data_IF_141697978800
#
_entry.id   IF_141697978800
#
_cell.length_a   1.000
_cell.length_b   1.000
_cell.length_c   1.000
_cell.angle_alpha   90.00
_cell.angle_beta   90.00
_cell.angle_gamma   90.00
#
_symmetry.space_group_name_H-M   'P 1'
#
loop_
_entity.id
_entity.type
_entity.pdbx_description
1 polymer ?
#
# COMPACT_ATOMS: atom_id res chain seq x y z
N UNK A 1 -25.70 3.92 -0.86
CA UNK A 1 -24.14 3.97 -0.66
C UNK A 1 -23.19 5.63 -1.09
N UNK A 2 -22.61 6.21 -0.08
CA UNK A 2 -21.96 7.93 -0.88
C UNK A 2 -21.16 7.21 -1.55
N UNK A 3 -21.32 7.88 -3.24
CA UNK A 3 -20.92 7.74 -4.40
C UNK A 3 -19.24 8.00 -4.30
N UNK A 4 -18.90 7.31 -3.53
CA UNK A 4 -17.35 7.66 -3.54
C UNK A 4 -16.43 6.20 -4.52
N UNK A 5 -15.60 6.43 -5.33
CA UNK A 5 -15.35 5.71 -5.77
C UNK A 5 -13.62 5.57 -5.54
N UNK A 6 -13.88 3.88 -5.09
CA UNK A 6 -12.56 3.55 -4.50
C UNK A 6 -11.03 3.97 -5.34
N UNK A 7 -9.91 4.42 -4.86
CA UNK A 7 -8.75 4.36 -4.99
C UNK A 7 -8.07 3.14 -6.15
N UNK A 8 -8.67 2.18 -5.46
CA UNK A 8 -8.55 0.55 -6.17
C UNK A 8 -10.00 0.14 -6.80
N UNK A 9 -9.93 -0.53 -7.57
CA UNK A 9 -10.75 -1.14 -8.04
C UNK A 9 -10.85 -2.37 -8.31
N UNK A 10 -11.00 -3.07 -7.14
CA UNK A 10 -11.87 -4.66 -6.95
C UNK A 10 -12.55 -5.61 -8.14
N UNK A 11 -13.20 -4.71 -9.14
CA UNK A 11 -13.18 -5.29 -10.06
C UNK A 11 -12.60 -5.78 -11.18
N UNK A 12 -11.25 -5.33 -10.93
CA UNK A 12 -10.39 -4.92 -12.17
C UNK A 12 -9.18 -6.09 -11.14
N UNK A 13 -7.97 -6.54 -12.75
CA UNK A 13 -6.97 -7.24 -11.97
C UNK A 13 -6.04 -6.59 -11.62
N UNK A 14 -4.74 -6.90 -10.64
CA UNK A 14 -4.21 -6.34 -10.18
C UNK A 14 -2.86 -5.34 -10.92
N UNK A 15 -2.68 -6.08 -12.80
CA UNK A 15 -2.46 -5.34 -13.64
C UNK A 15 -2.87 -4.04 -13.79
N UNK A 16 -4.63 -4.15 -13.86
CA UNK A 16 -4.61 -3.04 -14.64
C UNK A 16 -5.03 -1.95 -13.29
N UNK A 17 -5.28 -2.13 -12.52
CA UNK A 17 -5.14 -1.07 -11.11
C UNK A 17 -3.56 -0.58 -11.18
N UNK A 18 -2.52 -1.76 -11.35
CA UNK A 18 -1.56 -1.08 -11.72
C UNK A 18 -0.92 -0.04 -13.00
N UNK A 19 -1.68 -0.07 -13.83
CA UNK A 19 -1.50 0.54 -14.80
C UNK A 19 -2.35 1.61 -15.13
N UNK A 20 -3.79 1.57 -14.42
CA UNK A 20 -4.68 2.51 -14.79
C UNK A 20 -4.81 3.38 -13.45
N UNK A 21 -4.85 2.51 -12.66
CA UNK A 21 -5.02 4.07 -11.33
C UNK A 21 -4.20 4.68 -10.93
N UNK A 22 -4.23 4.90 -9.76
CA UNK A 22 -5.36 5.09 -8.67
C UNK A 22 -6.36 5.68 -8.97
N UNK A 23 -7.85 5.71 -8.53
CA UNK A 23 -9.21 5.90 -9.33
C UNK A 23 -9.63 6.96 -8.05
N UNK A 24 -10.83 7.47 -8.63
CA UNK A 24 -11.65 8.58 -7.86
C UNK A 24 -10.96 9.69 -7.16
N UNK A 25 -11.24 9.76 -5.82
CA UNK A 25 -10.58 11.45 -5.11
C UNK A 25 -8.74 11.02 -5.28
N UNK A 26 -7.84 10.05 -5.73
CA UNK A 26 -6.55 9.88 -5.53
C UNK A 26 -6.06 10.25 -7.04
N UNK A 27 -7.15 10.19 -7.73
CA UNK A 27 -7.06 10.63 -9.12
C UNK A 27 -7.21 11.85 -9.51
N UNK A 28 -8.22 12.48 -9.02
CA UNK A 28 -8.49 13.96 -8.75
C UNK A 28 -7.31 14.84 -8.16
N UNK A 29 -6.53 14.22 -6.94
CA UNK A 29 -5.61 14.81 -6.10
C UNK A 29 -4.66 14.62 -7.37
N UNK A 30 -4.08 13.96 -7.94
CA UNK A 30 -3.10 13.96 -8.87
C UNK A 30 -3.30 15.13 -10.27
N UNK A 31 -4.49 15.51 -10.55
CA UNK A 31 -4.88 16.34 -11.96
C UNK A 31 -4.45 17.66 -11.04
N UNK A 32 -4.53 17.80 -9.57
CA UNK A 32 -4.49 19.73 -9.16
C UNK A 32 -2.95 20.08 -9.31
N UNK A 33 -2.28 19.20 -9.07
CA UNK A 33 -1.06 19.91 -9.16
C UNK A 33 -0.15 20.43 -7.91
N UNK A 34 -1.26 21.08 -7.56
CA UNK A 34 -1.15 21.79 -5.87
C UNK A 34 -1.20 20.88 -4.79
N UNK A 35 -0.10 19.84 -4.53
CA UNK A 35 -0.68 19.08 -3.24
C UNK A 35 -0.21 20.00 -1.89
N UNK A 36 0.00 21.21 -2.20
CA UNK A 36 -0.23 22.80 -1.17
C UNK A 36 -1.68 22.96 -0.76
N UNK A 37 -2.38 22.78 -1.70
CA UNK A 37 -3.64 23.72 -1.35
C UNK A 37 -4.99 22.47 -0.68
N UNK A 38 -4.68 21.46 -0.76
CA UNK A 38 -5.64 20.28 0.05
C UNK A 38 -5.06 20.14 1.44
N UNK A 39 -3.67 20.88 2.15
CA UNK A 39 -3.69 21.51 2.93
C UNK A 39 -5.13 22.88 3.62
N UNK A 40 -5.54 22.87 2.28
CA UNK A 40 -6.34 23.93 2.18
C UNK A 40 -7.05 24.25 3.47
N UNK A 41 -7.39 23.91 4.57
CA UNK A 41 -8.15 23.53 5.75
C UNK A 41 -7.20 23.59 7.48
N UNK A 42 -6.12 24.76 7.42
CA UNK A 42 -5.40 25.54 8.54
C UNK A 42 -4.54 25.78 8.02
N UNK A 43 -4.42 26.80 7.11
CA UNK A 43 -3.12 27.30 6.29
C UNK A 43 -3.56 28.82 7.39
N UNK A 44 -4.06 29.28 8.53
CA UNK A 44 -4.40 30.43 9.29
C UNK A 44 -3.53 30.15 10.43
N UNK A 45 -3.08 28.76 10.94
CA UNK A 45 -2.77 27.89 11.77
C UNK A 45 -1.39 26.58 11.86
N UNK A 46 -0.92 26.35 10.80
CA UNK A 46 0.23 25.83 10.56
C UNK A 46 0.98 26.49 11.82
N UNK A 47 0.73 26.57 12.77
CA UNK A 47 1.82 26.75 14.05
C UNK A 47 3.48 25.79 13.15
N UNK A 48 4.34 26.66 14.10
CA UNK A 48 5.85 25.97 14.05
C UNK A 48 5.68 24.99 15.53
N UNK A 49 4.52 23.91 14.84
CA UNK A 49 4.54 23.04 15.70
C UNK A 49 5.55 22.16 15.92
N UNK A 50 6.06 21.80 16.77
CA UNK A 50 6.94 20.44 16.39
C UNK A 50 6.55 18.85 15.77
N UNK A 51 7.12 19.09 14.60
CA UNK A 51 7.06 17.34 14.25
C UNK A 51 7.22 16.58 14.97
N UNK A 52 6.27 15.37 14.85
CA UNK A 52 6.06 14.03 15.34
C UNK A 52 7.27 13.73 14.97
N UNK A 53 7.65 12.67 15.62
CA UNK A 53 8.65 11.79 15.05
C UNK A 53 8.15 10.18 14.79
N UNK A 54 8.62 9.65 13.57
CA UNK A 54 8.50 8.48 13.16
C UNK A 54 9.39 7.80 12.14
N UNK A 55 10.14 6.54 14.08
CA UNK A 55 11.37 5.73 13.38
C UNK A 55 12.76 6.75 13.15
N UNK A 56 12.65 7.77 14.01
CA UNK A 56 13.48 8.87 13.55
C UNK A 56 13.15 9.68 12.23
N UNK A 57 12.86 9.78 11.66
CA UNK A 57 12.24 10.29 10.74
C UNK A 57 11.02 11.63 11.53
N UNK A 58 11.09 12.70 11.06
CA UNK A 58 9.97 13.86 11.23
C UNK A 58 9.09 13.97 10.28
N UNK A 59 7.87 13.92 10.95
CA UNK A 59 6.15 13.66 10.17
C UNK A 59 5.61 14.96 11.14
N UNK A 60 4.71 15.16 9.69
CA UNK A 60 3.43 16.28 10.63
C UNK A 60 2.65 15.63 11.19
N UNK A 61 1.84 14.00 11.22
CA UNK A 61 1.20 13.57 11.51
C UNK A 61 1.29 11.68 11.68
N UNK A 62 1.87 10.91 12.66
CA UNK A 62 1.78 9.32 12.40
C UNK A 62 1.33 8.94 11.82
N UNK A 63 0.44 8.97 10.69
CA UNK A 63 -0.69 8.42 10.29
C UNK A 63 -0.64 8.22 8.83
N UNK A 64 -1.16 7.52 8.51
CA UNK A 64 -1.11 6.95 6.84
C UNK A 64 -1.98 5.80 6.48
N UNK A 65 -1.63 5.07 5.28
CA UNK A 65 -2.12 4.00 4.22
C UNK A 65 -1.47 2.97 4.50
N UNK A 66 -2.28 1.58 5.39
CA UNK A 66 -1.42 0.20 5.54
C UNK A 66 -0.82 -0.03 3.86
N UNK A 67 -0.12 -0.61 4.56
CA UNK A 67 0.58 -1.73 3.00
C UNK A 67 -0.13 -2.22 2.34
N UNK A 68 -0.12 -2.62 1.05
CA UNK A 68 -0.88 -3.27 -0.16
C UNK A 68 -1.92 -3.05 -1.13
N UNK A 69 -2.04 -1.43 -0.48
CA UNK A 69 -3.62 -0.91 -1.90
C UNK A 69 -2.03 0.44 -3.08
N UNK A 70 -1.72 0.89 -1.90
CA UNK A 70 -0.50 1.39 -2.88
C UNK A 70 0.30 0.85 -4.09
N UNK A 71 -0.15 0.76 -5.16
CA UNK A 71 0.59 0.16 -5.99
C UNK A 71 2.50 0.67 -6.48
N UNK A 72 2.14 1.50 -6.61
CA UNK A 72 2.99 2.83 -7.43
C UNK A 72 3.34 3.75 -6.99
N UNK A 73 4.41 4.91 -7.86
CA UNK A 73 4.54 6.20 -7.30
C UNK A 73 3.07 7.09 -7.37
N UNK A 74 2.39 6.43 -8.60
CA UNK A 74 1.16 7.42 -8.72
C UNK A 74 -0.28 7.45 -7.71
N UNK A 75 -0.14 5.43 -6.92
CA UNK A 75 -0.94 5.99 -5.87
C UNK A 75 0.20 6.58 -4.66
N UNK A 76 1.34 6.55 -4.44
CA UNK A 76 1.93 7.04 -3.08
C UNK A 76 1.59 8.73 -3.36
N UNK A 77 2.39 8.97 -4.13
CA UNK A 77 2.12 10.89 -4.15
C UNK A 77 0.62 11.07 -4.54
N UNK A 78 -0.37 10.24 -5.09
CA UNK A 78 -1.59 10.65 -4.84
C UNK A 78 -2.14 10.51 -3.41
N UNK A 79 -1.49 10.11 -2.06
CA UNK A 79 -2.01 9.81 -0.78
C UNK A 79 -0.91 10.42 -0.25
N UNK A 80 0.04 11.00 -0.75
CA UNK A 80 0.76 12.54 -0.22
C UNK A 80 -0.11 13.73 -0.65
N UNK A 81 -0.89 13.84 -1.54
CA UNK A 81 -1.45 15.17 -1.99
C UNK A 81 -3.10 14.88 -0.89
N UNK A 82 -3.35 13.69 -1.25
CA UNK A 82 -4.61 13.79 0.10
C UNK A 82 -4.43 13.93 1.63
N UNK A 83 -3.05 14.28 1.94
CA UNK A 83 -2.50 14.45 3.09
C UNK A 83 -2.14 13.99 4.27
N UNK A 84 -1.93 12.24 3.68
CA UNK A 84 -1.30 11.22 4.74
C UNK A 84 -0.01 11.38 4.53
N UNK A 85 0.70 11.34 5.73
CA UNK A 85 2.04 11.58 6.04
C UNK A 85 2.83 10.10 6.18
N UNK A 86 2.42 9.26 5.94
CA UNK A 86 3.12 7.75 5.93
C UNK A 86 2.49 6.97 4.59
N UNK A 87 3.58 7.00 3.64
CA UNK A 87 2.77 6.12 2.81
C UNK A 87 3.71 4.79 2.08
N UNK A 88 3.29 3.47 2.25
CA UNK A 88 3.77 2.32 2.24
C UNK A 88 3.92 1.80 1.06
N UNK A 89 5.07 2.10 0.05
CA UNK A 89 5.05 1.65 -1.31
C UNK A 89 5.05 -0.20 -1.69
N UNK A 90 4.22 -0.09 -2.14
CA UNK A 90 3.96 -1.83 -2.22
C UNK A 90 5.03 -2.81 -2.39
N UNK A 91 4.94 -3.53 -1.40
CA UNK A 91 6.28 -4.26 -0.81
C UNK A 91 7.04 -4.90 -2.42
N UNK A 92 8.46 -4.84 -2.65
CA UNK A 92 9.19 -5.66 -3.54
C UNK A 92 9.90 -6.15 -3.43
N UNK A 93 10.56 -6.99 -4.80
CA UNK A 93 11.02 -8.23 -4.61
C UNK A 93 12.17 -8.20 -5.39
N UNK A 94 13.83 -9.32 -5.33
CA UNK A 94 14.79 -8.93 -5.92
C UNK A 94 14.56 -9.72 -7.39
N UNK A 95 13.44 -10.07 -7.51
CA UNK A 95 13.01 -10.14 -9.44
C UNK A 95 11.45 -9.81 -9.53
N UNK A 96 10.83 -9.80 -11.07
CA UNK A 96 9.61 -9.50 -11.32
C UNK A 96 8.98 -11.02 -10.59
N UNK A 97 7.42 -10.92 -9.99
CA UNK A 97 6.71 -11.69 -9.49
C UNK A 97 5.13 -11.51 -10.11
N UNK A 98 4.97 -12.58 -10.23
CA UNK A 98 3.33 -12.66 -10.67
C UNK A 98 2.46 -12.02 -9.60
N UNK A 99 1.43 -11.43 -9.70
CA UNK A 99 -0.08 -11.93 -9.54
C UNK A 99 -0.96 -13.07 -9.43
N UNK A 100 -1.44 -13.51 -7.49
CA UNK A 100 -2.33 -15.09 -8.32
C UNK A 100 -2.90 -14.51 -9.11
N UNK A 101 -3.84 -15.20 -9.68
CA UNK A 101 -5.14 -15.23 -10.59
C UNK A 101 -6.32 -14.12 -10.15
N UNK A 102 -6.62 -13.61 -10.89
CA UNK A 102 -7.80 -12.88 -10.43
C UNK A 102 -9.05 -13.68 -10.30
N UNK A 103 -10.13 -13.17 -8.94
CA UNK A 103 -10.54 -12.38 -8.02
C UNK A 103 -9.21 -12.64 -7.08
N UNK A 104 -8.68 -10.93 -6.89
CA UNK A 104 -7.81 -10.70 -5.72
C UNK A 104 -8.09 -10.10 -4.51
N UNK A 105 -9.47 -9.64 -4.63
CA UNK A 105 -10.19 -9.20 -3.34
C UNK A 105 -11.38 -9.26 -3.67
N UNK A 106 -12.18 -10.15 -2.62
CA UNK A 106 -13.70 -10.80 -2.01
C UNK A 106 -13.92 -10.17 -0.86
N UNK A 107 -15.31 -9.67 -1.35
CA UNK A 107 -16.14 -9.41 0.16
C UNK A 107 -16.43 -10.57 1.05
N UNK A 108 -16.14 -10.52 2.44
CA UNK A 108 -16.27 -11.99 3.66
C UNK A 108 -17.21 -11.50 4.70
N UNK A 109 -18.29 -12.04 4.81
CA UNK A 109 -19.44 -12.16 5.15
C UNK A 109 -19.83 -13.22 6.54
N UNK A 110 -18.82 -12.48 7.44
CA UNK A 110 -19.14 -12.85 9.09
C UNK A 110 -20.86 -12.91 9.02
N UNK A 111 -21.30 -13.88 10.02
CA UNK A 111 -22.40 -14.26 10.84
C UNK A 111 -22.83 -13.36 11.54
N UNK A 112 -21.64 -12.55 12.23
CA UNK A 112 -22.22 -11.08 13.47
C UNK A 112 -22.76 -9.92 12.57
N UNK A 113 -23.41 -9.42 13.02
CA UNK A 113 -23.94 -8.17 12.55
C UNK A 113 -22.71 -7.04 12.56
N UNK A 114 -21.94 -7.00 13.33
CA UNK A 114 -20.50 -6.08 12.83
C UNK A 114 -19.47 -6.76 12.39
N UNK A 115 -19.65 -8.08 11.38
CA UNK A 115 -18.76 -8.18 10.84
C UNK A 115 -17.31 -8.80 11.63
N UNK A 116 -17.79 -9.16 13.02
CA UNK A 116 -16.63 -9.43 13.80
C UNK A 116 -16.46 -11.38 13.74
N UNK A 117 -15.54 -12.21 13.50
CA UNK A 117 -15.51 -13.73 13.48
C UNK A 117 -14.73 -13.81 14.98
N UNK A 118 -15.32 -14.62 15.48
CA UNK A 118 -15.13 -15.18 16.93
C UNK A 118 -14.34 -16.42 16.69
N UNK A 119 -13.05 -16.51 17.24
CA UNK A 119 -12.04 -17.99 17.28
C UNK A 119 -12.37 -18.86 18.56
N UNK A 120 -12.64 -20.26 17.47
CA UNK A 120 -13.03 -21.11 17.51
C UNK A 120 -14.11 -21.49 17.60
N UNK A 121 -15.25 -20.44 16.85
CA UNK A 121 -16.41 -20.09 16.19
C UNK A 121 -16.59 -21.74 15.61
N UNK A 122 -18.05 -22.77 15.37
CA UNK A 122 -18.23 -23.21 14.67
C UNK A 122 -18.40 -22.60 12.96
N UNK A 123 -18.12 -21.30 12.70
CA UNK A 123 -18.88 -20.32 11.66
C UNK A 123 -16.88 -20.69 10.84
N UNK A 124 -15.93 -20.74 11.45
CA UNK A 124 -14.46 -20.72 10.68
C UNK A 124 -14.21 -22.64 10.82
N UNK A 125 -15.21 -23.23 11.18
CA UNK A 125 -14.97 -24.75 10.58
C UNK A 125 -15.68 -25.23 9.59
N UNK A 126 -16.97 -24.17 9.19
CA UNK A 126 -17.93 -24.28 8.39
C UNK A 126 -17.37 -23.08 7.11
N UNK A 127 -16.69 -22.50 7.30
CA UNK A 127 -15.97 -21.61 5.84
C UNK A 127 -16.56 -20.36 6.18
N UNK A 128 -16.49 -19.28 5.60
CA UNK A 128 -17.26 -17.45 5.75
C UNK A 128 -17.53 -17.85 4.07
N UNK A 129 -18.78 -16.83 3.77
CA UNK A 129 -18.95 -16.95 2.49
C UNK A 129 -18.26 -15.46 1.93
N UNK A 130 -17.67 -15.61 0.65
CA UNK A 130 -17.16 -14.81 0.08
C UNK A 130 -17.44 -14.78 -1.50
N UNK A 131 -17.83 -13.06 -1.59
CA UNK A 131 -18.45 -13.11 -2.82
C UNK A 131 -17.74 -11.49 -3.58
N UNK A 132 -18.51 -10.91 -4.70
CA UNK A 132 -18.59 -9.33 -4.85
C UNK A 132 -19.46 -8.84 -4.81
N UNK A 133 -19.99 -8.94 -3.66
CA UNK A 133 -21.13 -8.15 -2.95
C UNK A 133 -20.67 -7.60 -1.77
N UNK A 134 -20.18 -6.36 -1.96
CA UNK A 134 -19.71 -5.15 -0.65
C UNK A 134 -20.58 -4.58 -0.27
N UNK A 135 -21.14 -5.30 1.35
CA UNK A 135 -22.03 -4.64 2.27
C UNK A 135 -21.43 -4.14 3.11
N UNK A 136 -22.01 -3.21 4.05
CA UNK A 136 -21.45 -2.68 4.89
C UNK A 136 -22.27 -3.48 6.43
N UNK A 137 -21.07 -3.94 7.60
CA UNK A 137 -19.97 -3.65 7.64
C UNK A 137 -19.40 -4.08 6.63
N UNK A 138 -17.88 -3.09 6.02
CA UNK A 138 -17.08 -4.32 4.73
C UNK A 138 -16.06 -4.57 5.34
N UNK A 139 -15.75 -6.12 5.20
CA UNK A 139 -14.84 -6.96 5.29
C UNK A 139 -14.47 -7.40 4.30
N UNK A 140 -13.26 -7.87 3.85
CA UNK A 140 -12.68 -8.13 2.69
C UNK A 140 -11.41 -9.32 2.87
N UNK A 141 -11.40 -10.67 2.03
CA UNK A 141 -10.29 -11.84 2.04
C UNK A 141 -9.13 -11.00 0.30
N UNK A 142 -7.98 -11.16 0.68
CA UNK A 142 -7.31 -10.37 -0.67
C UNK A 142 -6.07 -11.99 -0.70
N UNK A 143 -5.66 -12.31 -1.77
CA UNK A 143 -4.82 -13.32 -2.18
C UNK A 143 -4.02 -12.86 -3.57
N UNK A 144 -3.24 -11.96 -3.35
CA UNK A 144 -2.59 -10.99 -4.23
C UNK A 144 -1.27 -12.10 -4.56
N UNK A 145 -0.23 -12.72 -3.76
CA UNK A 145 0.91 -13.62 -3.59
C UNK A 145 2.03 -12.25 -3.92
N UNK A 146 2.06 -11.43 -3.01
CA UNK A 146 3.05 -10.31 -3.25
C UNK A 146 3.00 -10.02 -4.43
N UNK A 147 2.73 -9.57 -5.50
CA UNK A 147 3.13 -9.18 -6.35
C UNK A 147 4.65 -7.95 -7.00
N UNK A 148 5.30 -8.09 -7.07
CA UNK A 148 6.43 -7.23 -7.97
C UNK A 148 6.52 -7.12 -9.07
N UNK A 149 6.84 -6.11 -9.57
CA UNK A 149 7.41 -5.76 -10.74
C UNK A 149 9.38 -6.17 -10.36
N UNK A 150 9.68 -6.05 -11.90
CA UNK A 150 11.51 -6.25 -11.80
C UNK A 150 12.25 -5.05 -11.15
N UNK A 151 13.40 -5.04 -10.50
CA UNK A 151 14.30 -4.26 -9.75
C UNK A 151 14.55 -2.92 -11.09
N UNK A 152 14.62 -3.26 -12.32
CA UNK A 152 14.57 -2.30 -13.56
C UNK A 152 13.52 -1.58 -13.37
N UNK A 153 11.98 -1.70 -13.03
CA UNK A 153 10.74 -0.72 -12.81
C UNK A 153 10.82 -0.13 -11.99
N UNK A 154 10.95 -0.85 -10.48
CA UNK A 154 10.37 -0.66 -9.12
C UNK A 154 11.67 0.31 -8.57
N UNK A 155 12.59 -0.04 -8.54
CA UNK A 155 13.66 0.87 -8.30
C UNK A 155 13.28 2.39 -8.82
N UNK A 156 13.79 2.83 -10.15
CA UNK A 156 13.52 4.26 -10.57
C UNK A 156 12.05 4.52 -10.15
N UNK A 157 10.81 3.79 -10.15
CA UNK A 157 9.54 4.04 -9.91
C UNK A 157 9.39 4.87 -8.46
N UNK A 158 10.24 3.75 -7.27
CA UNK A 158 10.44 3.92 -5.59
C UNK A 158 11.09 5.25 -5.74
N UNK A 159 12.12 5.53 -6.40
CA UNK A 159 12.75 6.81 -6.11
C UNK A 159 12.37 7.94 -6.49
N UNK A 160 11.39 8.17 -7.52
CA UNK A 160 10.11 9.11 -7.66
C UNK A 160 8.99 9.27 -6.99
N UNK A 161 8.91 8.20 -6.02
CA UNK A 161 7.72 8.17 -5.28
C UNK A 161 8.15 8.80 -4.06
N UNK A 162 9.75 8.90 -3.88
CA UNK A 162 10.68 8.94 -2.45
C UNK A 162 10.69 11.11 -2.58
N UNK A 163 10.68 10.96 -4.10
CA UNK A 163 11.09 12.40 -4.38
C UNK A 163 9.90 13.23 -3.92
N UNK A 164 8.56 12.87 -4.44
CA UNK A 164 7.33 13.36 -4.15
C UNK A 164 6.56 13.21 -3.14
N UNK A 165 7.46 13.16 -2.01
CA UNK A 165 7.31 13.06 -0.27
C UNK A 165 7.05 14.47 -0.16
N UNK A 166 6.17 15.48 0.26
CA UNK A 166 6.30 16.48 0.74
C UNK A 166 6.80 16.87 1.94
N UNK A 167 6.69 18.17 2.73
CA UNK A 167 7.76 18.46 3.93
C UNK A 167 7.15 17.64 4.75
N UNK A 168 7.51 16.83 6.24
CA UNK A 168 6.90 15.66 7.00
C UNK A 168 6.30 14.99 6.48
N UNK A 169 6.22 14.44 4.81
CA UNK A 169 5.75 12.79 4.76
C UNK A 169 6.81 12.41 4.33
N UNK A 170 6.78 10.96 4.43
CA UNK A 170 7.86 9.65 4.17
C UNK A 170 6.79 8.68 3.49
N UNK A 171 7.89 8.16 2.66
CA UNK A 171 7.42 6.54 1.84
C UNK A 171 8.00 6.09 2.97
N UNK A 172 7.32 4.52 2.88
CA UNK A 172 7.77 3.40 3.72
C UNK A 172 8.10 1.93 2.69
N UNK A 173 8.65 1.95 1.97
CA UNK A 173 9.01 1.29 1.08
C UNK A 173 8.87 -0.58 1.89
N UNK A 174 8.40 -1.53 1.69
CA UNK A 174 8.26 -2.44 1.76
C UNK A 174 8.98 -3.63 0.66
N UNK A 175 9.69 -4.64 1.77
CA UNK A 175 10.36 -5.84 0.88
C UNK A 175 9.99 -7.44 1.47
N UNK A 176 10.05 -8.17 0.24
CA UNK A 176 9.86 -9.66 1.23
C UNK A 176 10.85 -10.00 -0.02
N UNK A 177 12.28 -11.55 0.25
CA UNK A 177 12.57 -12.07 -0.31
C UNK A 177 11.87 -13.37 -1.48
N UNK A 178 12.38 -13.60 -2.92
CA UNK A 178 12.22 -14.27 -3.58
C UNK A 178 12.34 -15.97 -3.46
N UNK A 179 11.00 -16.31 -3.01
CA UNK A 179 12.01 -17.61 -2.74
C UNK A 179 11.76 -18.55 -4.31
N UNK A 180 12.55 -19.45 -4.65
CA UNK A 180 12.83 -20.16 -6.21
C UNK A 180 12.32 -21.90 -5.58
N UNK A 181 12.18 -23.36 -6.70
CA UNK A 181 12.38 -24.52 -6.23
C UNK A 181 13.45 -24.70 -5.65
N UNK A 182 13.65 -25.51 -4.24
CA UNK A 182 15.31 -26.01 -4.32
C UNK A 182 16.23 -24.68 -3.44
N UNK A 183 15.27 -23.72 -3.51
CA UNK A 183 16.33 -22.71 -2.78
C UNK A 183 17.04 -23.07 -0.78
N UNK A 184 17.93 -23.18 -0.66
CA UNK A 184 17.91 -23.09 0.86
C UNK A 184 17.69 -22.33 1.37
N UNK A 185 17.41 -22.37 2.77
CA UNK A 185 17.74 -20.93 4.24
C UNK A 185 18.71 -19.98 4.08
N UNK A 186 19.67 -20.49 3.81
CA UNK A 186 20.50 -19.36 3.66
C UNK A 186 20.65 -18.73 2.55
N UNK A 187 20.08 -19.21 1.37
CA UNK A 187 19.96 -18.57 0.05
C UNK A 187 18.51 -17.69 -0.18
N UNK A 188 17.58 -17.96 0.64
CA UNK A 188 16.81 -17.03 0.76
C UNK A 188 16.56 -15.97 2.09
N UNK A 189 18.02 -15.92 2.75
CA UNK A 189 18.14 -15.29 3.48
C UNK A 189 19.06 -14.00 2.93
N UNK A 190 20.03 -14.79 1.75
CA UNK A 190 20.85 -13.52 0.85
C UNK A 190 19.79 -13.23 0.08
N UNK A 191 18.97 -13.69 -0.85
CA UNK A 191 17.66 -12.79 -1.21
C UNK A 191 17.19 -11.62 -0.61
N UNK A 192 16.57 -11.87 0.78
CA UNK A 192 15.84 -10.78 1.83
C UNK A 192 17.14 -10.10 1.58
N UNK A 193 18.09 -9.83 2.06
CA UNK A 193 19.28 -9.08 2.03
C UNK A 193 19.70 -8.25 0.67
N UNK A 194 19.63 -8.99 -0.38
CA UNK A 194 19.69 -8.72 -1.67
C UNK A 194 18.88 -7.60 -1.91
N UNK A 195 17.96 -8.12 -1.64
CA UNK A 195 16.38 -6.88 -2.18
C UNK A 195 16.51 -5.66 -0.97
N UNK A 196 16.63 -5.56 0.39
CA UNK A 196 16.80 -4.70 1.09
C UNK A 196 17.83 -3.73 0.90
N UNK A 197 18.96 -4.08 0.23
CA UNK A 197 20.01 -3.21 -0.59
C UNK A 197 19.63 -2.37 -1.46
N UNK A 198 18.86 -3.45 -2.73
CA UNK A 198 18.48 -2.61 -3.30
C UNK A 198 17.36 -1.74 -3.06
N UNK A 199 16.07 -1.73 -1.75
CA UNK A 199 15.37 -0.58 -1.87
C UNK A 199 16.16 0.66 -1.24
N UNK A 200 17.57 0.30 -0.15
CA UNK A 200 18.29 1.26 0.58
C UNK A 200 19.46 1.93 -0.79
N UNK A 201 19.29 1.54 -1.63
CA UNK A 201 19.90 2.08 -3.33
C UNK A 201 19.18 3.07 -3.82
N UNK A 202 17.63 2.91 -3.34
CA UNK A 202 16.45 3.95 -3.75
C UNK A 202 16.56 5.53 -3.41
N UNK A 203 17.19 5.39 -1.97
CA UNK A 203 17.70 6.39 -0.99
C UNK A 203 16.56 6.43 -0.17
N UNK A 204 15.72 5.52 0.16
CA UNK A 204 14.69 5.09 1.30
C UNK A 204 15.50 5.24 2.60
N UNK A 205 14.74 6.28 3.63
CA UNK A 205 15.13 6.46 5.01
C UNK A 205 15.22 5.63 5.79
N UNK A 206 14.02 4.56 5.61
CA UNK A 206 13.07 3.24 6.66
C UNK A 206 13.21 2.33 5.56
N UNK A 207 12.76 0.85 5.61
CA UNK A 207 12.04 -0.25 5.53
C UNK A 207 11.62 -1.19 6.00
N UNK A 208 10.27 -1.79 5.64
CA UNK A 208 9.73 -2.82 6.25
C UNK A 208 9.93 -4.34 5.65
N UNK A 209 10.48 -4.98 6.47
CA UNK A 209 10.78 -6.70 6.20
C UNK A 209 9.46 -7.12 6.01
N UNK A 210 8.50 -7.54 5.50
CA UNK A 210 7.91 -8.19 4.98
C UNK A 210 7.82 -9.83 5.32
#
# INVERSE_FOLDING_TARGET
>A
MSDIEPFYDVSRSYEDNYEQGPFGAFAEALKDGNGADAAGTTSEGASEGALATFLGQPVNLPFGIPAGPLLNSRFTTAAFHMGFDLAPYKTVRSRAWGCNPFPNVLAVHPKAADGSLTPGSAELDEGVLADTNYEQPISISNSFGVPSQSPDVWQPDMRAAIEAAGPGQVLVPSFQGSRVEGMSEEEYIADHATTARLVKETGAKLMVMN
#
